data_IF_008881856706
#
_entry.id   IF_008881856706
#
_cell.length_a   1.000
_cell.length_b   1.000
_cell.length_c   1.000
_cell.angle_alpha   90.00
_cell.angle_beta   90.00
_cell.angle_gamma   90.00
#
_symmetry.space_group_name_H-M   'P 1'
#
loop_
_entity.id
_entity.type
_entity.pdbx_description
1 polymer ?
#
# COMPACT_ATOMS: atom_id res chain seq x y z
N UNK A 1 3.90 -4.70 -11.99
CA UNK A 1 5.19 -5.45 -11.27
C UNK A 1 5.02 -6.51 -10.09
N UNK A 2 5.28 -7.61 -10.03
CA UNK A 2 5.73 -8.39 -8.86
C UNK A 2 5.19 -7.95 -7.53
N UNK A 3 5.81 -6.49 -7.19
CA UNK A 3 5.13 -6.16 -5.62
C UNK A 3 3.52 -6.13 -5.42
N UNK A 4 3.31 -4.84 -7.06
CA UNK A 4 1.60 -4.59 -6.67
C UNK A 4 0.98 -5.89 -6.73
N UNK A 5 1.32 -7.10 -7.67
CA UNK A 5 0.71 -8.38 -7.61
C UNK A 5 0.06 -8.83 -6.54
N UNK A 6 0.88 -8.78 -5.74
CA UNK A 6 0.45 -9.53 -4.28
C UNK A 6 -0.74 -8.54 -3.62
N UNK A 7 -0.66 -7.30 -3.55
CA UNK A 7 -1.56 -6.19 -2.90
C UNK A 7 -2.69 -6.45 -3.89
N UNK A 8 -2.94 -6.20 -5.32
CA UNK A 8 -3.88 -6.88 -6.34
C UNK A 8 -4.62 -8.25 -5.55
N UNK A 9 -3.60 -9.68 -5.63
CA UNK A 9 -4.00 -10.59 -5.09
C UNK A 9 -4.91 -10.79 -3.55
N UNK A 10 -4.28 -9.71 -2.97
CA UNK A 10 -4.35 -9.96 -1.54
C UNK A 10 -6.51 -9.15 -1.86
N UNK A 11 -6.75 -8.43 -2.46
CA UNK A 11 -7.67 -7.76 -2.58
C UNK A 11 -9.13 -9.01 -3.61
N UNK A 12 -8.69 -9.23 -4.38
CA UNK A 12 -9.09 -10.18 -4.98
C UNK A 12 -9.87 -11.31 -4.29
N UNK A 13 -8.60 -11.87 -3.51
CA UNK A 13 -9.23 -13.38 -2.63
C UNK A 13 -9.56 -12.17 -1.45
N UNK A 14 -10.16 -11.00 -1.04
CA UNK A 14 -10.53 -10.95 0.34
C UNK A 14 -12.05 -10.67 -0.79
N UNK A 15 -12.38 -9.77 -1.47
CA UNK A 15 -13.64 -9.64 -1.93
C UNK A 15 -14.12 -11.09 -2.73
N UNK A 16 -13.98 -11.91 -2.96
CA UNK A 16 -14.40 -13.18 -2.75
C UNK A 16 -14.50 -13.90 -1.95
N UNK A 17 -13.77 -13.88 -0.52
CA UNK A 17 -14.67 -14.12 0.63
C UNK A 17 -15.52 -13.55 1.21
N UNK A 18 -15.87 -12.21 1.02
CA UNK A 18 -16.88 -11.17 1.33
C UNK A 18 -18.10 -11.54 0.60
N UNK A 19 -18.07 -12.13 -1.03
CA UNK A 19 -18.90 -12.11 -1.58
C UNK A 19 -19.74 -13.70 -1.47
N UNK A 20 -18.59 -14.55 -0.54
CA UNK A 20 -19.10 -15.77 -0.21
C UNK A 20 -20.14 -15.37 1.70
N UNK A 21 -19.14 -15.01 2.26
CA UNK A 21 -19.22 -15.13 3.57
C UNK A 21 -20.94 -14.23 4.25
N UNK A 22 -20.69 -12.90 3.37
CA UNK A 22 -21.86 -11.59 4.18
C UNK A 22 -23.16 -12.24 3.79
N UNK A 23 -23.49 -13.42 2.81
CA UNK A 23 -24.97 -13.59 2.83
C UNK A 23 -25.20 -14.50 3.81
N UNK A 24 -24.26 -15.68 4.33
CA UNK A 24 -24.84 -16.35 5.29
C UNK A 24 -24.88 -16.27 6.45
N UNK A 25 -23.92 -15.31 7.12
CA UNK A 25 -23.92 -15.17 8.49
C UNK A 25 -24.61 -14.28 9.10
N UNK A 26 -25.48 -13.19 8.59
CA UNK A 26 -26.09 -12.34 8.94
C UNK A 26 -28.11 -12.95 9.43
N UNK A 27 -28.18 -13.80 9.25
CA UNK A 27 -30.21 -14.76 8.86
C UNK A 27 -31.00 -13.95 9.25
N UNK A 28 -30.21 -12.70 7.39
CA UNK A 28 -30.81 -12.36 6.91
C UNK A 28 -31.69 -12.88 5.65
N UNK A 29 -33.30 -12.97 5.82
CA UNK A 29 -33.72 -13.95 4.51
C UNK A 29 -33.56 -12.77 3.61
N UNK A 30 -32.60 -13.33 2.37
CA UNK A 30 -32.31 -11.98 1.03
C UNK A 30 -33.80 -11.84 0.76
N UNK A 31 -33.79 -10.82 -0.07
CA UNK A 31 -34.82 -10.39 -0.89
C UNK A 31 -34.69 -11.55 -1.63
N UNK A 32 -35.96 -12.74 -2.52
CA UNK A 32 -35.92 -13.24 -3.53
C UNK A 32 -34.43 -12.64 -5.17
N UNK A 33 -33.24 -13.04 -4.88
CA UNK A 33 -32.25 -12.63 -5.37
C UNK A 33 -32.98 -12.98 -7.08
N UNK A 34 -32.66 -12.14 -8.01
CA UNK A 34 -33.72 -12.43 -9.40
C UNK A 34 -32.23 -13.30 -9.72
N UNK A 35 -32.35 -15.26 -9.85
CA UNK A 35 -31.37 -15.68 -10.82
C UNK A 35 -30.83 -15.17 -11.93
N UNK A 36 -31.55 -14.48 -12.89
CA UNK A 36 -30.81 -13.72 -13.93
C UNK A 36 -30.64 -12.63 -13.66
N UNK A 37 -29.98 -11.73 -12.42
CA UNK A 37 -29.61 -10.62 -12.22
C UNK A 37 -27.71 -11.09 -12.41
N UNK A 38 -27.66 -10.67 -13.68
CA UNK A 38 -26.13 -10.79 -13.96
C UNK A 38 -25.64 -9.76 -12.68
N UNK A 39 -24.50 -10.55 -11.88
CA UNK A 39 -23.61 -9.86 -11.02
C UNK A 39 -22.70 -9.29 -11.64
N UNK A 40 -22.25 -8.85 -12.04
CA UNK A 40 -20.85 -7.91 -12.62
C UNK A 40 -19.33 -8.14 -11.57
N UNK A 41 -18.65 -9.18 -12.22
CA UNK A 41 -17.52 -9.87 -11.34
C UNK A 41 -16.11 -9.01 -12.11
N UNK A 42 -16.03 -7.80 -11.16
CA UNK A 42 -15.17 -6.28 -10.94
C UNK A 42 -13.70 -7.45 -11.07
N UNK A 43 -13.35 -8.63 -10.98
CA UNK A 43 -12.30 -9.28 -11.25
C UNK A 43 -11.82 -9.59 -12.89
N UNK A 44 -12.86 -9.60 -13.26
CA UNK A 44 -12.72 -9.16 -15.36
C UNK A 44 -11.91 -7.90 -15.38
N UNK A 45 -11.73 -7.06 -14.39
CA UNK A 45 -11.21 -5.53 -14.65
C UNK A 45 -9.43 -6.32 -14.61
N UNK A 46 -8.81 -6.94 -15.33
CA UNK A 46 -7.44 -7.42 -15.06
C UNK A 46 -7.37 -7.66 -16.44
N UNK A 47 -5.78 -7.24 -16.80
CA UNK A 47 -5.20 -7.71 -18.09
C UNK A 47 -5.17 -9.02 -18.07
N UNK A 48 -5.39 -9.74 -19.41
CA UNK A 48 -5.83 -10.80 -20.25
C UNK A 48 -6.60 -11.60 -19.75
N UNK A 49 -8.01 -10.41 -19.64
CA UNK A 49 -9.10 -11.23 -19.82
C UNK A 49 -9.90 -10.63 -20.77
N UNK A 50 -11.17 -11.65 -21.51
CA UNK A 50 -11.55 -11.09 -22.54
C UNK A 50 -12.35 -9.83 -22.43
N UNK A 51 -12.50 -10.18 -21.53
CA UNK A 51 -13.73 -8.53 -21.27
C UNK A 51 -12.55 -7.20 -21.29
N UNK A 52 -11.58 -7.49 -20.96
CA UNK A 52 -10.54 -6.01 -21.29
C UNK A 52 -10.25 -6.43 -22.80
N UNK A 53 -10.28 -7.21 -23.36
CA UNK A 53 -9.72 -7.35 -24.98
C UNK A 53 -11.02 -6.82 -25.62
N UNK A 54 -12.04 -7.06 -25.41
CA UNK A 54 -13.20 -6.21 -25.63
C UNK A 54 -13.45 -4.29 -25.45
N UNK A 55 -13.20 -4.40 -23.93
CA UNK A 55 -12.99 -3.03 -24.00
C UNK A 55 -12.13 -2.41 -24.88
N UNK A 56 -11.11 -2.93 -25.09
CA UNK A 56 -9.78 -2.00 -25.52
C UNK A 56 -10.35 -2.15 -27.04
N UNK A 57 -11.16 -3.14 -28.00
CA UNK A 57 -11.89 -3.08 -29.42
C UNK A 57 -13.04 -1.97 -29.52
N UNK A 58 -13.76 -1.65 -28.35
CA UNK A 58 -14.57 -0.84 -27.92
C UNK A 58 -14.06 0.59 -27.83
N UNK A 59 -13.02 0.96 -26.98
CA UNK A 59 -12.69 2.11 -26.74
C UNK A 59 -11.69 2.83 -28.16
N UNK A 60 -10.90 2.01 -28.89
CA UNK A 60 -10.40 1.97 -30.24
C UNK A 60 -11.31 3.12 -31.27
N UNK A 61 -12.62 1.73 -31.08
CA UNK A 61 -14.04 2.60 -31.80
C UNK A 61 -14.46 4.05 -31.66
N UNK A 62 -14.29 4.04 -30.00
CA UNK A 62 -15.18 4.76 -29.41
C UNK A 62 -14.31 6.45 -30.09
N UNK A 63 -12.64 6.42 -29.88
CA UNK A 63 -12.12 6.96 -30.03
C UNK A 63 -12.33 7.47 -31.56
N UNK A 64 -12.28 6.82 -32.38
CA UNK A 64 -12.53 6.58 -33.89
C UNK A 64 -13.58 7.45 -34.44
N UNK A 65 -15.07 7.25 -33.68
CA UNK A 65 -16.03 7.48 -33.80
C UNK A 65 -15.83 9.21 -33.30
N UNK A 66 -15.59 9.48 -32.01
CA UNK A 66 -15.31 11.03 -31.06
C UNK A 66 -14.74 11.68 -32.62
N UNK A 67 -13.48 11.47 -32.97
CA UNK A 67 -12.22 12.02 -33.79
C UNK A 67 -13.34 12.50 -35.16
N UNK A 68 -14.09 11.99 -35.90
CA UNK A 68 -14.99 11.63 -36.96
C UNK A 68 -16.03 13.16 -36.82
N UNK A 69 -16.63 12.50 -35.69
CA UNK A 69 -18.33 12.96 -35.35
C UNK A 69 -17.87 14.23 -34.22
N UNK A 70 -17.03 14.76 -32.98
CA UNK A 70 -17.21 15.19 -32.27
C UNK A 70 -16.10 16.59 -32.58
N UNK A 71 -16.37 17.93 -33.13
CA UNK A 71 -15.98 18.93 -33.26
C UNK A 71 -14.93 18.99 -32.30
N UNK A 72 -15.48 18.77 -31.00
CA UNK A 72 -14.46 19.06 -30.09
C UNK A 72 -12.84 18.45 -30.18
N UNK A 73 -13.03 17.31 -30.82
CA UNK A 73 -12.18 16.28 -31.01
C UNK A 73 -10.93 16.94 -32.27
N UNK A 74 -11.58 17.48 -32.70
CA UNK A 74 -10.76 17.94 -34.12
C UNK A 74 -8.78 18.43 -34.17
N UNK A 75 -8.71 18.97 -33.11
CA UNK A 75 -7.50 19.45 -33.05
C UNK A 75 -6.69 18.96 -31.68
N UNK A 76 -7.42 17.25 -30.81
CA UNK A 76 -6.29 17.06 -30.14
C UNK A 76 -5.64 15.37 -31.15
N UNK A 77 -4.87 15.39 -29.82
CA UNK A 77 -3.95 14.02 -30.54
C UNK A 77 -4.42 12.98 -29.28
N UNK A 78 -5.17 11.65 -29.70
CA UNK A 78 -5.15 10.74 -28.50
C UNK A 78 -4.83 9.20 -28.64
N UNK A 79 -3.99 9.13 -27.68
CA UNK A 79 -2.97 7.93 -27.23
C UNK A 79 -3.99 6.85 -26.55
N UNK A 80 -3.99 5.63 -26.67
CA UNK A 80 -4.96 4.84 -26.08
C UNK A 80 -3.98 3.97 -25.89
N UNK A 81 -3.41 3.35 -24.74
CA UNK A 81 -2.41 2.77 -23.92
C UNK A 81 -3.01 1.55 -23.31
N UNK A 82 -3.70 0.61 -24.01
CA UNK A 82 -4.57 -0.68 -23.51
C UNK A 82 -3.72 -1.68 -22.63
N UNK A 83 -4.51 -2.61 -22.09
CA UNK A 83 -4.19 -3.67 -20.95
C UNK A 83 -3.12 -4.70 -21.72
N UNK A 84 -2.64 -4.63 -22.49
CA UNK A 84 -1.99 -5.17 -23.69
C UNK A 84 -0.53 -4.83 -23.12
N UNK A 85 -0.37 -3.57 -23.16
CA UNK A 85 1.04 -2.86 -22.65
C UNK A 85 1.19 -2.75 -21.37
N UNK A 86 1.95 -3.72 -20.84
CA UNK A 86 2.58 -3.64 -19.34
C UNK A 86 3.04 -2.27 -18.89
N UNK A 87 2.61 -2.28 -17.36
CA UNK A 87 2.46 -0.85 -16.22
C UNK A 87 1.50 -0.79 -15.75
N UNK A 88 0.85 -0.33 -14.74
CA UNK A 88 0.22 0.09 -14.15
C UNK A 88 -0.35 1.71 -14.79
N UNK A 89 -1.59 1.94 -14.89
CA UNK A 89 -2.17 3.27 -15.66
C UNK A 89 -1.48 4.35 -15.02
N UNK A 90 -1.66 4.60 -14.03
CA UNK A 90 -0.86 5.57 -13.44
C UNK A 90 1.17 5.41 -14.08
N UNK A 91 1.73 5.10 -13.72
CA UNK A 91 2.85 4.83 -13.81
C UNK A 91 3.11 4.99 -15.23
N UNK A 92 2.40 4.32 -16.50
CA UNK A 92 2.39 4.49 -18.19
C UNK A 92 2.36 5.70 -18.47
N UNK A 93 1.06 6.80 -17.74
CA UNK A 93 0.99 8.63 -17.65
C UNK A 93 2.44 8.87 -17.51
N UNK A 94 3.08 8.60 -15.80
CA UNK A 94 4.14 9.25 -15.58
C UNK A 94 5.19 9.29 -16.98
N UNK A 95 5.71 7.56 -17.20
CA UNK A 95 6.93 7.42 -18.32
C UNK A 95 6.64 8.19 -19.51
N UNK A 96 5.22 8.35 -19.93
CA UNK A 96 5.14 9.40 -21.01
C UNK A 96 5.26 10.69 -20.67
N UNK A 97 4.57 11.52 -19.32
CA UNK A 97 5.48 12.66 -19.03
C UNK A 97 7.14 12.84 -18.86
N UNK A 98 7.39 12.14 -18.20
CA UNK A 98 9.03 11.88 -18.37
C UNK A 98 9.73 11.80 -19.50
N UNK A 99 9.24 11.19 -20.07
CA UNK A 99 9.91 10.98 -21.67
C UNK A 99 9.49 12.09 -22.51
N UNK A 100 8.55 12.90 -21.84
CA UNK A 100 7.98 14.08 -23.19
C UNK A 100 8.98 15.31 -22.54
N UNK A 101 9.11 15.78 -21.06
CA UNK A 101 9.93 16.51 -20.30
C UNK A 101 11.23 16.48 -21.03
N UNK A 102 11.83 15.05 -21.22
CA UNK A 102 13.26 14.88 -21.81
C UNK A 102 13.56 15.31 -23.17
N UNK A 103 12.42 15.50 -23.74
CA UNK A 103 12.68 15.96 -25.38
C UNK A 103 13.00 17.42 -25.27
N UNK A 104 14.11 18.07 -26.49
CA UNK A 104 14.37 19.33 -26.50
C UNK A 104 13.11 20.13 -26.72
N UNK A 105 12.55 19.51 -27.22
CA UNK A 105 11.09 20.39 -27.95
C UNK A 105 10.05 20.68 -27.15
N UNK A 106 10.14 20.36 -25.85
CA UNK A 106 8.82 20.19 -24.55
C UNK A 106 9.13 21.70 -24.60
N UNK A 107 7.40 21.69 -24.34
CA UNK A 107 6.78 23.58 -23.47
C UNK A 107 7.07 23.54 -22.25
N UNK A 108 7.99 23.80 -21.45
CA UNK A 108 7.75 23.73 -19.88
C UNK A 108 6.73 24.16 -19.37
N UNK A 109 5.76 25.12 -19.71
CA UNK A 109 4.98 25.16 -19.77
C UNK A 109 3.00 24.72 -20.23
N UNK A 110 3.78 22.92 -20.41
CA UNK A 110 2.37 22.26 -20.90
C UNK A 110 1.41 21.80 -19.37
N UNK A 111 0.62 21.95 -19.76
CA UNK A 111 -0.92 22.28 -18.55
C UNK A 111 -1.00 20.91 -18.40
N UNK A 112 -0.57 19.97 -17.42
CA UNK A 112 -1.17 18.99 -17.28
C UNK A 112 -2.34 18.77 -16.01
N UNK A 113 -3.79 17.75 -16.69
CA UNK A 113 -4.55 17.38 -16.24
C UNK A 113 -4.90 15.93 -16.01
N UNK A 114 -4.66 14.92 -14.47
CA UNK A 114 -4.72 13.82 -14.52
C UNK A 114 -6.45 13.41 -13.92
N UNK A 115 -6.97 12.75 -14.54
CA UNK A 115 -8.31 11.80 -14.05
C UNK A 115 -8.18 10.67 -13.21
N UNK A 116 -8.18 10.84 -12.20
CA UNK A 116 -8.02 9.48 -10.97
C UNK A 116 -8.42 9.83 -9.52
N UNK A 117 -8.59 8.94 -8.58
CA UNK A 117 -8.85 8.86 -7.51
C UNK A 117 -7.80 8.72 -6.60
N UNK A 118 -6.87 8.24 -6.95
CA UNK A 118 -6.03 7.39 -6.14
C UNK A 118 -4.42 8.56 -5.88
N UNK A 119 -4.36 8.39 -4.42
CA UNK A 119 -3.74 9.17 -3.54
C UNK A 119 -2.28 9.10 -4.37
N UNK A 120 -1.92 8.23 -4.92
CA UNK A 120 -0.41 7.94 -5.41
C UNK A 120 -0.61 9.32 -6.28
N UNK A 121 -1.55 9.73 -6.84
CA UNK A 121 -1.47 10.88 -8.08
C UNK A 121 -0.90 12.06 -7.33
N UNK A 122 -0.87 12.35 -6.19
CA UNK A 122 -0.95 13.94 -5.57
C UNK A 122 0.99 13.24 -5.39
N UNK A 123 1.78 12.32 -5.17
CA UNK A 123 2.85 11.75 -5.28
C UNK A 123 3.82 12.21 -6.57
N UNK A 124 2.86 11.06 -7.23
CA UNK A 124 3.68 10.66 -8.77
C UNK A 124 3.56 12.48 -9.75
N UNK A 125 2.30 12.99 -9.23
CA UNK A 125 2.24 14.51 -9.60
C UNK A 125 3.33 15.25 -9.21
N UNK A 126 4.00 15.69 -7.72
CA UNK A 126 5.01 16.22 -7.72
C UNK A 126 6.34 15.72 -7.97
N UNK A 127 6.68 14.06 -8.37
CA UNK A 127 7.89 13.75 -8.83
C UNK A 127 8.16 13.96 -10.21
N UNK A 128 7.05 14.18 -10.88
CA UNK A 128 7.57 14.69 -12.17
C UNK A 128 8.25 15.67 -12.61
N UNK A 129 8.10 16.81 -11.41
CA UNK A 129 8.33 18.43 -11.29
C UNK A 129 7.99 19.20 -12.60
N UNK A 130 6.95 18.83 -13.05
CA UNK A 130 6.07 19.62 -13.96
C UNK A 130 5.45 20.53 -13.15
N UNK A 131 5.40 22.35 -13.28
CA UNK A 131 4.44 23.05 -12.25
C UNK A 131 3.48 23.37 -12.67
N UNK A 132 2.88 23.28 -14.15
CA UNK A 132 1.60 22.95 -14.21
C UNK A 132 0.82 21.53 -14.16
N UNK A 133 0.61 21.10 -13.31
CA UNK A 133 -0.29 19.89 -12.78
C UNK A 133 -1.38 20.40 -11.86
N UNK A 134 -2.56 19.37 -12.14
CA UNK A 134 -3.80 18.95 -11.38
C UNK A 134 -4.33 17.72 -11.95
N UNK A 135 -4.97 16.99 -10.84
CA UNK A 135 -5.71 15.76 -10.53
C UNK A 135 -7.20 16.60 -10.52
N UNK A 136 -8.04 15.74 -11.34
CA UNK A 136 -9.56 15.75 -11.30
C UNK A 136 -9.61 14.71 -10.72
N UNK A 137 -10.72 14.75 -10.24
CA UNK A 137 -11.59 13.46 -9.28
C UNK A 137 -12.97 13.50 -8.87
N UNK A 138 -13.71 12.31 -8.97
CA UNK A 138 -14.57 12.96 -8.27
C UNK A 138 -14.60 12.90 -6.69
N UNK A 139 -16.09 13.87 -5.95
CA UNK A 139 -15.82 14.51 -5.01
C UNK A 139 -16.44 13.27 -4.28
N UNK A 140 -15.44 13.01 -3.04
CA UNK A 140 -16.25 11.85 -1.75
C UNK A 140 -16.75 12.81 -0.38
N UNK A 141 -17.71 12.88 -0.43
CA UNK A 141 -18.24 12.91 0.98
C UNK A 141 -18.59 11.71 1.98
N UNK A 142 -17.75 11.72 3.07
CA UNK A 142 -17.83 11.19 3.77
C UNK A 142 -19.77 11.08 4.49
N UNK A 143 -20.10 9.69 4.87
CA UNK A 143 -21.54 9.55 5.20
C UNK A 143 -22.67 10.61 4.45
N UNK A 144 -22.53 11.12 3.49
CA UNK A 144 -23.57 11.73 2.97
C UNK A 144 -24.12 10.61 1.66
N UNK A 145 -25.59 10.89 1.12
CA UNK A 145 -25.92 9.90 0.12
C UNK A 145 -25.19 10.86 -0.98
N UNK A 146 -25.10 9.71 -1.87
CA UNK A 146 -24.35 10.53 -3.59
C UNK A 146 -25.46 11.42 -4.06
N UNK A 147 -24.80 12.48 -4.44
CA UNK A 147 -25.86 12.98 -5.33
C UNK A 147 -26.11 12.95 -6.85
N UNK A 148 -26.92 13.15 -7.65
CA UNK A 148 -27.98 13.11 -8.42
C UNK A 148 -27.05 13.01 -9.45
N UNK A 149 -26.03 13.72 -9.51
CA UNK A 149 -24.95 13.96 -10.40
C UNK A 149 -23.33 14.22 -9.89
N UNK A 150 -22.27 13.40 -10.65
CA UNK A 150 -21.02 13.72 -9.81
C UNK A 150 -20.57 15.09 -9.53
N UNK A 151 -19.97 15.58 -8.45
CA UNK A 151 -19.66 16.55 -8.44
C UNK A 151 -17.91 15.82 -8.48
N UNK A 152 -17.43 16.87 -9.59
CA UNK A 152 -15.41 17.35 -9.56
C UNK A 152 -14.93 18.19 -8.73
N UNK A 153 -13.62 17.57 -8.22
CA UNK A 153 -12.57 18.30 -7.25
C UNK A 153 -11.76 18.52 -8.11
N UNK A 154 -10.67 19.63 -8.07
CA UNK A 154 -9.76 19.91 -8.66
C UNK A 154 -8.47 20.28 -7.38
N UNK A 155 -7.26 19.30 -7.64
CA UNK A 155 -6.04 19.16 -6.71
C UNK A 155 -5.40 20.20 -7.12
N UNK A 156 -4.70 20.73 -7.23
CA UNK A 156 -3.27 21.70 -8.00
C UNK A 156 -2.49 21.66 -7.01
N UNK A 157 -1.34 20.88 -7.86
CA UNK A 157 0.07 20.00 -7.00
C UNK A 157 0.29 21.80 -7.39
N UNK A 158 0.21 22.34 -7.89
CA UNK A 158 1.31 24.12 -7.46
C UNK A 158 1.01 24.75 -6.26
N UNK A 159 -0.56 24.56 -6.04
CA UNK A 159 -0.69 24.96 -4.56
C UNK A 159 0.23 24.21 -3.43
N UNK A 160 0.24 23.08 -3.95
CA UNK A 160 0.74 22.27 -2.68
C UNK A 160 2.08 22.38 -2.68
N UNK A 161 2.97 22.39 -3.66
CA UNK A 161 3.86 22.77 -3.75
C UNK A 161 4.15 23.94 -2.93
N UNK A 162 3.47 24.91 -2.72
CA UNK A 162 3.70 26.37 -1.99
C UNK A 162 3.53 26.17 -1.03
N UNK A 163 2.77 25.34 -0.03
CA UNK A 163 2.63 24.45 0.92
C UNK A 163 3.55 24.14 1.39
N UNK A 164 3.73 23.54 0.34
CA UNK A 164 5.43 22.56 1.17
C UNK A 164 6.61 23.09 1.03
N UNK A 165 6.92 24.25 0.42
CA UNK A 165 7.73 25.68 0.31
C UNK A 165 8.03 26.12 1.92
N UNK A 166 6.52 26.47 2.12
CA UNK A 166 6.22 26.97 3.40
C UNK A 166 6.92 26.11 4.67
N UNK A 167 6.25 24.75 4.67
CA UNK A 167 6.36 23.98 5.89
C UNK A 167 7.85 23.01 5.66
N UNK A 168 8.79 23.49 4.52
CA UNK A 168 9.77 22.72 4.71
C UNK A 168 10.90 23.91 4.45
N UNK A 169 10.61 25.01 5.29
CA UNK A 169 11.47 26.04 4.82
C UNK A 169 12.45 25.87 6.08
N UNK A 170 14.30 25.89 6.09
CA UNK A 170 15.45 25.69 6.45
C UNK A 170 15.86 26.90 6.60
N UNK A 171 16.15 27.85 7.17
CA UNK A 171 17.04 28.87 7.00
C UNK A 171 18.23 28.82 8.05
N UNK A 172 19.48 29.01 7.34
CA UNK A 172 21.18 28.53 8.14
C UNK A 172 21.19 27.03 7.85
N UNK A 173 20.97 26.40 6.62
CA UNK A 173 21.52 25.68 5.63
C UNK A 173 23.07 25.45 5.44
N UNK A 174 24.11 24.37 5.80
CA UNK A 174 25.47 24.51 5.87
C UNK A 174 25.90 24.27 4.11
N UNK A 175 24.85 24.20 3.69
CA UNK A 175 24.73 23.84 1.90
C UNK A 175 23.18 24.83 1.12
N UNK A 176 23.81 24.96 -0.18
CA UNK A 176 22.99 25.74 -1.11
C UNK A 176 21.61 24.93 -0.84
N UNK A 177 20.25 25.75 -0.58
CA UNK A 177 19.28 25.31 -0.50
C UNK A 177 18.12 24.94 -2.23
N UNK A 178 17.97 24.12 -2.38
CA UNK A 178 17.06 23.44 -3.72
C UNK A 178 15.85 22.97 -2.79
N UNK A 179 14.45 23.56 -3.89
CA UNK A 179 13.47 23.25 -3.48
C UNK A 179 13.45 21.87 -4.08
N UNK A 180 13.43 21.26 -5.38
CA UNK A 180 13.24 20.01 -6.01
C UNK A 180 13.84 19.33 -5.30
N UNK A 181 14.49 19.39 -4.41
CA UNK A 181 15.39 18.11 -3.85
C UNK A 181 14.49 17.72 -2.51
N UNK A 182 13.80 18.83 -2.06
CA UNK A 182 12.64 19.07 -0.94
C UNK A 182 11.68 17.98 -1.57
N UNK A 183 10.96 18.85 -2.52
CA UNK A 183 10.06 17.92 -3.07
C UNK A 183 10.43 16.25 -3.32
N UNK A 184 11.58 15.45 -3.28
CA UNK A 184 12.04 14.55 -3.97
C UNK A 184 12.05 13.97 -2.29
N UNK A 185 12.36 14.70 -1.20
CA UNK A 185 12.88 14.44 0.05
C UNK A 185 11.30 13.77 0.43
N UNK A 186 10.58 14.86 0.43
CA UNK A 186 9.23 14.68 0.94
C UNK A 186 8.58 13.80 0.78
N UNK A 187 8.43 13.15 -0.76
CA UNK A 187 7.69 12.10 -1.74
C UNK A 187 8.24 11.08 -1.02
N UNK A 188 9.63 11.07 -0.73
CA UNK A 188 10.34 9.71 0.05
C UNK A 188 10.29 9.78 1.51
N UNK A 189 9.65 10.72 2.39
CA UNK A 189 9.34 10.55 3.73
C UNK A 189 7.91 10.01 3.68
N UNK A 190 6.80 10.05 2.64
CA UNK A 190 5.64 9.74 2.54
C UNK A 190 5.90 8.59 2.41
N UNK A 191 6.61 7.65 1.79
CA UNK A 191 6.27 6.22 1.70
C UNK A 191 7.03 5.75 2.67
N UNK A 192 7.32 6.00 3.86
CA UNK A 192 7.37 5.55 5.22
C UNK A 192 6.33 5.31 5.80
N UNK A 193 5.19 6.42 5.84
CA UNK A 193 3.74 6.08 6.43
C UNK A 193 3.27 5.11 5.42
N UNK A 194 3.11 4.79 4.63
CA UNK A 194 2.40 3.99 3.46
C UNK A 194 2.20 4.05 2.62
N UNK A 195 2.62 2.92 1.29
CA UNK A 195 2.54 2.86 -0.06
C UNK A 195 1.70 1.19 -0.42
N UNK A 196 1.72 1.70 -1.61
CA UNK A 196 0.61 -0.24 -2.16
C UNK A 196 1.80 -1.37 -2.38
N UNK A 197 3.28 -0.97 -2.07
CA UNK A 197 4.35 -1.83 -2.19
C UNK A 197 4.77 -2.38 -0.99
N UNK A 198 4.94 -1.42 0.51
CA UNK A 198 5.46 -2.01 1.51
C UNK A 198 4.33 -2.10 2.80
N UNK A 199 4.57 -2.84 3.49
CA UNK A 199 3.27 -2.49 4.40
C UNK A 199 4.09 -1.05 5.87
N UNK A 200 3.12 -0.32 6.18
CA UNK A 200 3.52 0.84 6.82
C UNK A 200 4.07 0.38 7.87
N UNK A 201 5.08 1.61 8.12
CA UNK A 201 6.49 1.15 9.54
C UNK A 201 4.50 0.82 11.02
N UNK A 202 4.93 0.46 11.82
CA UNK A 202 3.90 -0.23 13.01
C UNK A 202 3.65 1.18 13.98
N UNK A 203 4.50 1.83 13.54
CA UNK A 203 5.16 3.66 14.75
C UNK A 203 4.24 4.89 13.28
N UNK A 204 4.08 4.55 12.73
CA UNK A 204 3.54 5.96 11.64
C UNK A 204 2.50 5.47 11.54
N UNK A 205 1.45 6.57 11.60
CA UNK A 205 -0.12 6.26 11.13
C UNK A 205 -0.34 7.75 10.93
N UNK A 206 -0.91 8.27 9.26
CA UNK A 206 -1.14 9.61 9.15
C UNK A 206 -1.99 9.70 9.99
N UNK A 207 -3.28 9.53 10.73
CA UNK A 207 -4.24 10.01 11.81
C UNK A 207 -3.32 10.21 13.13
N UNK A 208 -2.37 9.96 13.03
CA UNK A 208 -1.38 10.26 14.49
C UNK A 208 -0.41 11.25 14.33
N UNK A 209 -0.10 12.15 13.24
CA UNK A 209 0.27 13.19 12.64
C UNK A 209 1.96 12.58 12.20
N UNK A 210 1.99 11.37 11.61
CA UNK A 210 3.43 10.48 11.36
C UNK A 210 4.23 11.68 10.08
N UNK A 211 3.42 12.84 9.14
CA UNK A 211 4.31 13.20 8.22
C UNK A 211 4.61 14.61 9.06
N UNK A 212 3.89 14.71 10.06
CA UNK A 212 4.41 16.40 11.00
C UNK A 212 5.81 15.64 12.04
N UNK A 213 5.63 14.51 12.12
CA UNK A 213 6.65 13.85 13.27
C UNK A 213 8.18 13.90 12.18
N UNK A 214 8.05 13.31 11.26
CA UNK A 214 8.85 13.00 9.60
C UNK A 214 9.53 14.39 9.52
N UNK A 215 8.42 15.37 9.45
CA UNK A 215 9.34 16.35 8.94
C UNK A 215 10.01 17.17 10.06
N UNK A 216 9.57 17.23 11.44
CA UNK A 216 9.99 17.74 12.16
C UNK A 216 11.92 16.98 12.48
N UNK A 217 11.84 15.51 12.06
CA UNK A 217 13.14 14.67 12.32
C UNK A 217 14.68 14.91 11.26
N UNK A 218 13.54 15.40 9.80
CA UNK A 218 13.81 15.52 8.60
C UNK A 218 14.93 16.92 8.38
N UNK A 219 14.43 18.17 9.42
CA UNK A 219 14.75 19.01 9.46
C UNK A 219 16.05 19.21 9.94
N UNK A 220 16.11 18.04 11.18
CA UNK A 220 16.80 18.26 12.31
C UNK A 220 18.34 17.73 11.39
N UNK A 221 17.88 16.37 10.81
CA UNK A 221 18.49 15.43 10.50
C UNK A 221 19.47 16.07 9.20
N UNK A 222 18.72 17.15 8.23
CA UNK A 222 19.71 17.60 7.18
C UNK A 222 20.40 18.74 7.58
N UNK A 223 20.22 19.64 8.98
CA UNK A 223 21.33 20.59 9.84
C UNK A 223 22.59 20.09 9.76
N UNK A 224 22.26 18.45 10.54
CA UNK A 224 23.22 18.12 10.84
C UNK A 224 23.99 16.82 10.18
N UNK A 225 23.57 16.66 9.21
CA UNK A 225 24.36 15.80 7.51
C UNK A 225 24.11 16.73 6.38
N UNK A 226 24.18 18.03 6.49
CA UNK A 226 24.61 18.93 5.00
C UNK A 226 24.04 18.38 3.70
N UNK A 227 22.74 17.83 4.11
CA UNK A 227 22.56 17.27 2.24
C UNK A 227 20.89 16.76 2.32
N UNK A 228 20.63 16.13 0.65
CA UNK A 228 19.09 15.64 0.82
C UNK A 228 19.22 14.05 1.20
N UNK A 229 17.74 13.69 1.50
CA UNK A 229 17.67 12.29 1.46
C UNK A 229 17.97 11.76 0.65
N UNK A 230 17.52 11.75 -0.55
CA UNK A 230 17.24 11.82 -1.83
C UNK A 230 18.23 12.26 -2.74
N UNK A 231 18.59 11.78 -4.01
CA UNK A 231 19.29 12.72 -5.24
C UNK A 231 19.07 11.71 -6.49
N UNK A 232 18.23 12.11 -7.37
CA UNK A 232 17.77 11.31 -8.82
C UNK A 232 17.61 10.15 -8.67
N UNK A 233 16.35 9.83 -7.82
CA UNK A 233 16.04 8.53 -7.36
C UNK A 233 16.99 7.53 -6.56
N UNK A 234 17.87 8.03 -6.47
CA UNK A 234 18.63 7.16 -5.13
C UNK A 234 18.34 7.93 -3.59
N UNK A 235 18.77 6.98 -2.58
CA UNK A 235 18.75 7.33 -1.34
C UNK A 235 20.00 7.58 -0.77
N UNK A 236 19.82 8.06 -0.01
CA UNK A 236 21.15 7.79 1.23
C UNK A 236 21.00 7.30 2.45
N UNK A 237 21.32 6.31 2.31
CA UNK A 237 21.04 5.37 3.03
C UNK A 237 21.54 5.59 4.96
N UNK A 238 22.40 6.48 5.02
CA UNK A 238 23.16 7.36 6.34
C UNK A 238 22.25 8.32 6.70
N UNK A 239 21.53 8.97 6.05
CA UNK A 239 20.75 9.60 6.55
C UNK A 239 19.26 9.35 6.81
N UNK A 240 18.84 8.02 5.74
CA UNK A 240 17.71 7.13 6.40
C UNK A 240 17.33 6.60 7.68
N UNK A 241 18.97 6.04 7.96
CA UNK A 241 19.23 5.55 9.15
C UNK A 241 19.01 6.27 10.37
N UNK A 242 19.57 7.73 9.90
CA UNK A 242 19.21 8.46 11.48
C UNK A 242 17.44 9.01 11.46
N UNK A 243 17.10 9.14 10.49
CA UNK A 243 15.72 9.71 10.89
C UNK A 243 14.78 7.88 11.11
N UNK A 244 15.27 6.66 10.85
CA UNK A 244 15.04 5.38 11.65
C UNK A 244 15.26 5.51 12.85
N UNK A 245 16.58 6.17 13.46
CA UNK A 245 16.80 6.22 14.62
C UNK A 245 15.78 7.11 15.46
N UNK A 246 15.90 8.00 14.77
CA UNK A 246 14.77 8.98 15.52
C UNK A 246 13.34 8.97 15.80
N UNK A 247 13.13 8.51 15.01
CA UNK A 247 11.66 7.46 15.20
C UNK A 247 11.76 6.11 16.15
N UNK A 248 12.81 5.26 16.39
CA UNK A 248 12.86 4.24 16.83
C UNK A 248 12.69 4.89 18.08
N UNK A 249 13.52 6.16 18.88
CA UNK A 249 12.90 6.82 20.29
C UNK A 249 12.00 7.04 20.49
N UNK A 250 10.91 7.13 19.71
CA UNK A 250 9.70 7.78 19.71
C UNK A 250 8.54 6.65 19.79
N UNK A 251 9.21 5.78 18.83
CA UNK A 251 8.09 4.39 19.10
C UNK A 251 7.23 3.86 20.26
N UNK A 252 8.34 3.86 21.81
CA UNK A 252 6.95 3.45 23.19
C UNK A 252 6.63 4.18 23.70
N UNK A 253 6.59 5.57 22.72
CA UNK A 253 5.47 6.91 23.17
C UNK A 253 4.68 6.52 22.14
N UNK A 254 4.61 6.44 21.18
CA UNK A 254 3.45 6.16 20.18
C UNK A 254 2.49 5.27 20.63
N UNK A 255 3.37 3.98 21.06
CA UNK A 255 2.37 2.80 21.36
C UNK A 255 1.54 2.87 22.61
N UNK A 256 2.63 3.41 23.79
CA UNK A 256 1.76 3.99 25.07
C UNK A 256 0.63 4.93 24.53
N UNK A 257 0.38 5.52 24.28
CA UNK A 257 -0.55 7.09 23.60
C UNK A 257 -1.47 5.95 22.90
N UNK A 258 -1.15 5.36 21.54
CA UNK A 258 -2.21 4.67 21.36
C UNK A 258 -2.87 3.97 22.00
N UNK A 259 -2.33 3.05 22.57
CA UNK A 259 -3.77 2.20 24.11
C UNK A 259 -3.74 2.72 24.84
N UNK A 260 -3.28 3.63 25.05
CA UNK A 260 -4.14 4.75 25.85
C UNK A 260 -5.90 5.43 25.21
N UNK A 261 -5.23 5.79 24.19
CA UNK A 261 -6.20 6.17 22.73
C UNK A 261 -7.65 5.20 23.08
N UNK A 262 -7.18 4.06 22.41
CA UNK A 262 -7.85 2.55 22.51
C UNK A 262 -9.05 2.32 23.50
N UNK A 263 -8.14 2.18 24.68
CA UNK A 263 -8.88 2.11 25.60
C UNK A 263 -9.73 3.03 25.95
N UNK A 264 -9.35 4.27 25.88
CA UNK A 264 -10.34 5.64 26.05
C UNK A 264 -11.54 5.66 25.22
N UNK A 265 -11.63 5.25 24.19
CA UNK A 265 -12.14 4.76 23.05
C UNK A 265 -13.31 4.25 23.17
N UNK A 266 -12.68 2.79 23.66
CA UNK A 266 -13.88 1.54 23.94
C UNK A 266 -14.80 2.05 25.54
N UNK A 267 -13.97 2.70 25.86
CA UNK A 267 -14.78 2.59 27.32
C UNK A 267 -16.07 3.81 27.10
N UNK A 268 -15.41 4.45 26.28
CA UNK A 268 -16.77 5.65 25.08
C UNK A 268 -17.68 4.72 24.65
N UNK A 269 -17.49 3.53 24.24
CA UNK A 269 -18.69 2.84 23.19
C UNK A 269 -19.58 1.63 24.36
N UNK A 270 -18.70 1.30 25.16
CA UNK A 270 -19.38 0.30 26.46
C UNK A 270 -20.30 1.72 27.03
N UNK A 271 -19.91 2.90 27.43
CA UNK A 271 -20.79 3.77 27.92
C UNK A 271 -21.98 3.83 26.99
N UNK A 272 -22.29 4.03 25.54
CA UNK A 272 -23.04 4.75 24.81
C UNK A 272 -23.88 3.46 24.64
N UNK A 273 -23.59 2.11 24.62
CA UNK A 273 -24.21 0.95 24.80
C UNK A 273 -24.73 0.75 25.86
N UNK A 274 -24.40 0.94 27.04
CA UNK A 274 -24.67 0.90 28.59
C UNK A 274 -25.99 1.83 28.28
N UNK A 275 -25.95 3.12 28.14
CA UNK A 275 -26.70 4.66 27.94
C UNK A 275 -28.07 4.00 27.44
N UNK A 276 -27.45 3.53 25.58
CA UNK A 276 -28.60 2.50 25.25
C UNK A 276 -29.67 1.69 25.67
N UNK A 277 -28.84 0.96 26.44
CA UNK A 277 -29.50 -0.24 26.89
C UNK A 277 -30.64 0.06 28.63
N UNK A 278 -29.77 1.10 29.12
CA UNK A 278 -31.12 1.93 30.15
C UNK A 278 -31.71 2.64 29.52
N UNK A 279 -31.38 3.11 28.34
CA UNK A 279 -32.98 4.03 27.82
C UNK A 279 -33.94 2.79 27.44
N UNK A 280 -33.66 1.75 26.82
CA UNK A 280 -34.08 1.08 26.22
C UNK A 280 -34.95 -0.24 27.25
N UNK A 281 -34.22 -0.37 28.10
CA UNK A 281 -35.01 -1.31 29.36
C UNK A 281 -35.39 -0.93 30.69
N UNK A 282 -35.15 0.97 31.33
CA UNK A 282 -35.52 0.58 32.50
C UNK A 282 -35.23 0.11 33.67
N UNK A 283 -34.21 -0.92 33.54
CA UNK A 283 -33.81 -1.52 34.43
C UNK A 283 -32.50 -0.81 35.31
N UNK A 284 -32.77 -0.80 36.34
CA UNK A 284 -32.31 0.17 37.72
C UNK A 284 -31.78 -1.08 38.27
N UNK A 285 -30.43 -1.56 37.56
CA UNK A 285 -29.36 -2.55 38.55
C UNK A 285 -27.90 -1.64 38.41
N UNK A 286 -27.49 -1.42 38.99
CA UNK A 286 -26.51 -1.33 40.52
C UNK A 286 -25.27 -2.37 40.22
N UNK A 287 -24.51 -2.46 38.95
CA UNK A 287 -23.29 -3.35 38.72
C UNK A 287 -22.52 -3.03 38.22
N UNK A 288 -21.34 -2.56 39.34
CA UNK A 288 -20.17 -2.50 39.31
C UNK A 288 -19.35 -3.67 38.48
N UNK A 289 -19.52 -3.81 36.80
CA UNK A 289 -18.61 -4.64 36.33
C UNK A 289 -17.21 -4.55 36.25
N UNK A 290 -16.45 -4.73 36.97
CA UNK A 290 -15.05 -5.01 36.79
C UNK A 290 -14.57 -5.84 35.70
N UNK A 291 -15.10 -5.79 34.25
CA UNK A 291 -14.44 -6.31 33.49
C UNK A 291 -12.97 -6.69 33.21
N UNK A 292 -12.65 -7.85 33.42
CA UNK A 292 -11.34 -8.88 33.26
C UNK A 292 -11.85 -8.58 31.78
N UNK A 293 -10.19 -7.80 31.44
CA UNK A 293 -10.56 -8.05 29.59
C UNK A 293 -9.11 -8.70 29.85
N UNK A 294 -9.00 -9.66 28.65
CA UNK A 294 -7.61 -9.81 28.31
C UNK A 294 -6.84 -9.57 27.56
N UNK A 295 -5.61 -9.63 27.83
CA UNK A 295 -4.35 -8.82 27.78
C UNK A 295 -3.71 -9.52 26.26
N UNK A 296 -3.92 -8.77 24.81
CA UNK A 296 -3.49 -9.10 23.60
C UNK A 296 -2.57 -7.90 23.13
N UNK A 297 -2.57 -6.66 23.36
CA UNK A 297 -1.30 -5.75 22.64
C UNK A 297 -1.04 -5.33 24.00
N UNK A 298 0.27 -5.81 24.69
CA UNK A 298 0.90 -4.55 25.48
C UNK A 298 2.24 -4.64 24.95
N UNK A 299 2.61 -3.03 24.35
CA UNK A 299 3.76 -2.74 23.45
C UNK A 299 4.23 -1.67 24.84
N UNK A 300 4.27 -1.86 26.36
CA UNK A 300 4.66 -0.87 27.59
C UNK A 300 6.07 -1.80 28.30
N UNK A 301 6.33 -3.09 28.02
CA UNK A 301 7.80 -3.30 28.90
C UNK A 301 8.74 -3.68 27.75
N UNK A 302 9.82 -4.80 28.66
CA UNK A 302 10.82 -5.61 27.28
C UNK A 302 9.82 -6.35 26.35
N UNK A 303 8.92 -6.63 26.36
CA UNK A 303 7.90 -7.24 25.78
C UNK A 303 6.84 -7.00 24.25
N UNK A 304 6.84 -6.16 24.41
CA UNK A 304 6.16 -5.89 23.27
C UNK A 304 6.68 -6.27 21.56
N UNK A 305 7.42 -5.83 21.57
CA UNK A 305 8.81 -6.41 20.01
C UNK A 305 8.69 -7.95 19.94
N UNK A 306 9.19 -8.21 21.12
CA UNK A 306 9.26 -9.84 21.39
C UNK A 306 8.15 -10.32 20.98
N UNK A 307 6.74 -9.49 21.16
CA UNK A 307 5.15 -10.16 21.45
C UNK A 307 4.82 -9.93 19.21
N UNK A 308 5.49 -8.84 18.98
CA UNK A 308 5.13 -8.53 17.51
C UNK A 308 5.73 -9.62 16.53
N UNK A 309 6.97 -9.65 17.16
CA UNK A 309 8.04 -10.49 16.08
C UNK A 309 7.29 -12.10 16.53
N UNK A 310 7.20 -12.40 17.12
CA UNK A 310 6.63 -14.01 17.71
C UNK A 310 4.98 -14.33 17.22
N UNK A 311 4.01 -12.97 17.18
CA UNK A 311 2.87 -13.27 17.12
C UNK A 311 3.19 -12.97 15.14
N UNK A 312 3.63 -12.37 14.89
CA UNK A 312 3.63 -12.00 13.56
C UNK A 312 4.34 -12.90 12.31
N UNK A 313 5.75 -13.26 13.02
CA UNK A 313 6.66 -13.81 12.37
C UNK A 313 6.77 -15.25 12.53
N UNK A 314 6.16 -15.53 13.85
CA UNK A 314 6.53 -16.96 14.80
C UNK A 314 7.83 -16.91 14.60
N UNK A 315 8.65 -16.20 15.09
CA UNK A 315 10.05 -15.82 15.88
C UNK A 315 10.28 -16.11 17.62
N UNK A 316 10.72 -16.28 18.06
CA UNK A 316 11.18 -16.65 19.29
C UNK A 316 12.52 -16.20 19.14
N UNK A 317 12.71 -14.88 20.56
CA UNK A 317 14.18 -14.07 20.90
C UNK A 317 14.84 -15.00 22.01
N UNK A 318 14.50 -16.00 22.10
CA UNK A 318 15.08 -16.89 23.32
C UNK A 318 15.79 -17.96 21.96
N UNK A 319 17.03 -18.15 22.22
CA UNK A 319 17.76 -19.06 22.07
C UNK A 319 17.53 -20.03 23.00
N UNK A 320 16.59 -21.18 23.20
CA UNK A 320 16.43 -22.39 24.09
C UNK A 320 17.57 -23.33 23.74
N UNK A 321 18.48 -23.43 24.62
CA UNK A 321 18.75 -24.58 24.87
C UNK A 321 18.44 -25.72 23.99
N UNK A 322 17.38 -26.07 23.84
CA UNK A 322 16.79 -26.97 22.98
C UNK A 322 16.92 -27.10 21.18
N UNK A 323 17.18 -25.75 20.50
CA UNK A 323 17.55 -25.27 19.49
C UNK A 323 18.73 -25.34 18.72
N UNK A 324 19.80 -26.07 19.92
CA UNK A 324 21.11 -26.09 19.50
C UNK A 324 21.11 -27.66 19.41
N UNK A 325 20.21 -28.37 20.10
CA UNK A 325 20.26 -30.32 20.13
C UNK A 325 19.68 -30.57 18.31
N UNK A 326 18.73 -29.35 17.72
CA UNK A 326 17.91 -29.78 16.94
C UNK A 326 18.80 -29.58 15.55
N UNK A 327 19.70 -28.03 15.89
CA UNK A 327 20.02 -28.02 14.73
C UNK A 327 21.89 -29.16 14.45
N UNK A 328 21.89 -30.19 15.21
CA UNK A 328 22.69 -31.02 14.85
C UNK A 328 22.54 -32.26 14.13
N UNK A 329 21.19 -32.46 13.99
CA UNK A 329 20.21 -33.58 13.35
C UNK A 329 19.38 -33.15 11.93
N UNK A 330 19.20 -31.91 11.27
CA UNK A 330 18.15 -32.02 10.33
C UNK A 330 19.11 -30.02 9.91
N UNK A 331 19.03 -30.25 8.38
CA UNK A 331 20.05 -29.05 7.43
C UNK A 331 19.29 -27.79 7.43
N UNK A 332 17.98 -27.58 8.42
CA UNK A 332 17.71 -26.53 8.72
C UNK A 332 18.04 -25.37 9.30
N UNK A 333 18.63 -24.31 8.95
CA UNK A 333 19.37 -23.23 9.10
C UNK A 333 18.32 -22.51 10.17
N UNK A 334 18.14 -22.60 11.53
CA UNK A 334 17.93 -21.66 12.68
C UNK A 334 18.36 -20.29 12.32
N UNK A 335 17.29 -19.83 11.78
CA UNK A 335 18.07 -17.69 12.11
C UNK A 335 17.88 -18.01 13.21
N UNK A 336 18.70 -17.06 13.80
CA UNK A 336 18.26 -15.84 14.73
C UNK A 336 18.06 -15.09 14.90
N UNK A 337 16.75 -14.22 16.03
CA UNK A 337 15.96 -13.42 16.00
C UNK A 337 16.47 -11.87 14.88
N UNK A 338 17.87 -11.77 15.88
CA UNK A 338 18.49 -10.84 14.84
C UNK A 338 19.17 -10.94 13.31
N UNK A 339 19.55 -11.52 13.06
CA UNK A 339 19.40 -12.30 11.27
C UNK A 339 17.78 -12.60 10.93
N UNK A 340 17.18 -12.54 11.32
CA UNK A 340 15.55 -12.68 10.63
C UNK A 340 15.38 -10.70 10.69
N UNK A 341 15.50 -10.09 11.61
CA UNK A 341 15.35 -8.86 11.88
C UNK A 341 16.36 -7.99 10.83
N UNK A 342 17.56 -8.38 10.67
CA UNK A 342 18.15 -7.83 9.66
C UNK A 342 17.90 -8.29 8.11
N UNK A 343 17.32 -9.12 7.94
CA UNK A 343 17.06 -9.81 6.19
C UNK A 343 15.51 -9.05 6.50
N UNK A 344 14.37 -8.91 7.41
CA UNK A 344 13.24 -8.25 7.30
C UNK A 344 13.95 -6.67 6.70
N UNK A 345 14.47 -5.59 7.31
CA UNK A 345 15.08 -4.68 7.32
C UNK A 345 15.79 -4.36 6.01
N UNK A 346 16.88 -5.14 5.48
CA UNK A 346 17.11 -5.49 4.19
C UNK A 346 15.96 -5.61 3.40
N UNK A 347 15.06 -6.48 3.00
CA UNK A 347 14.26 -6.65 2.33
C UNK A 347 13.25 -5.87 2.22
N UNK A 348 12.77 -4.05 3.58
CA UNK A 348 12.20 -3.24 3.24
C UNK A 348 13.20 -2.06 2.29
N UNK A 349 13.94 -2.04 3.37
CA UNK A 349 15.27 -0.77 2.41
C UNK A 349 15.60 -0.66 0.76
N UNK A 350 15.46 -2.35 0.39
CA UNK A 350 15.16 -2.36 -1.05
C UNK A 350 14.29 -2.28 -1.63
N UNK A 351 12.99 -2.74 -0.75
CA UNK A 351 12.07 -2.17 -1.15
C UNK A 351 11.27 -0.67 -1.53
N UNK A 352 12.18 0.41 -0.50
CA UNK A 352 12.17 1.70 -0.40
C UNK A 352 12.67 2.44 -1.71
N UNK A 353 13.87 1.52 -1.94
CA UNK A 353 14.94 1.67 -3.01
C UNK A 353 13.90 1.86 -4.42
N UNK A 354 13.26 0.60 -4.38
CA UNK A 354 12.40 -0.19 -5.58
C UNK A 354 11.46 0.91 -6.25
N UNK A 355 10.69 1.61 -4.82
CA UNK A 355 9.57 2.15 -4.67
C UNK A 355 9.77 3.67 -5.20
N UNK A 356 11.06 4.34 -4.80
CA UNK A 356 11.48 5.36 -5.44
C UNK A 356 12.08 5.61 -6.63
N UNK A 357 12.79 4.17 -6.95
CA UNK A 357 13.26 4.20 -8.69
C UNK A 357 11.65 3.97 -9.42
N UNK A 358 10.67 3.19 -8.92
CA UNK A 358 9.60 3.19 -9.86
C UNK A 358 8.74 4.44 -10.29
N UNK A 359 8.97 5.40 -9.11
CA UNK A 359 8.48 6.81 -9.49
C UNK A 359 8.86 7.88 -10.40
N UNK A 360 10.41 7.74 -9.89
CA UNK A 360 11.30 8.84 -10.62
C UNK A 360 11.82 8.21 -12.11
N UNK A 361 12.16 6.97 -11.81
CA UNK A 361 13.14 6.46 -13.20
C UNK A 361 12.19 5.19 -14.00
N UNK A 362 10.85 4.61 -13.12
CA UNK A 362 10.11 3.48 -13.85
C UNK A 362 10.82 1.77 -13.22
N UNK A 363 9.98 1.45 -13.51
CA UNK A 363 10.20 -0.05 -12.63
C UNK A 363 11.34 -0.38 -12.70
N UNK A 364 12.43 -0.35 -11.79
CA UNK A 364 13.37 -1.18 -11.34
C UNK A 364 13.46 -2.50 -11.68
N UNK A 365 12.61 -3.40 -11.36
CA UNK A 365 12.43 -4.51 -11.37
C UNK A 365 10.98 -4.90 -11.19
N UNK A 366 10.39 -5.61 -12.54
CA UNK A 366 9.16 -6.36 -12.69
C UNK A 366 9.47 -7.73 -11.80
N UNK A 367 10.43 -8.27 -11.27
CA UNK A 367 10.15 -9.31 -10.50
C UNK A 367 10.13 -9.47 -8.88
N UNK A 368 10.90 -7.99 -8.30
CA UNK A 368 10.92 -7.85 -7.35
C UNK A 368 9.81 -7.83 -6.36
N UNK A 369 9.73 -8.17 -5.22
CA UNK A 369 8.54 -7.58 -4.23
C UNK A 369 9.13 -8.09 -2.75
N UNK A 370 8.29 -7.44 -1.97
CA UNK A 370 8.73 -7.76 -0.07
C UNK A 370 7.97 -8.78 0.51
N UNK A 371 8.79 -9.85 0.56
CA UNK A 371 8.45 -11.04 1.25
C UNK A 371 7.98 -11.44 2.80
N UNK A 372 7.54 -10.23 2.95
CA UNK A 372 6.90 -10.27 4.27
C UNK A 372 5.40 -10.11 4.60
N UNK A 373 4.25 -9.91 5.25
CA UNK A 373 3.16 -9.14 5.21
C UNK A 373 3.34 -8.35 6.66
N UNK A 374 4.33 -7.78 6.99
CA UNK A 374 4.51 -7.23 7.88
C UNK A 374 5.79 -6.34 7.83
N UNK A 375 5.99 -4.88 8.25
CA UNK A 375 6.87 -4.12 8.40
C UNK A 375 7.86 -4.08 9.85
N UNK A 376 9.29 -4.11 9.60
CA UNK A 376 9.91 -4.15 10.65
C UNK A 376 9.51 -2.80 11.70
N UNK A 377 9.92 -2.52 12.73
CA UNK A 377 10.00 -1.33 13.62
C UNK A 377 11.14 -0.32 12.94
N UNK A 378 11.08 0.89 13.02
CA UNK A 378 12.14 2.07 13.17
C UNK A 378 13.21 1.82 13.72
N UNK A 379 12.99 1.45 14.76
CA UNK A 379 14.19 0.83 15.80
C UNK A 379 14.98 -0.31 15.27
N UNK A 380 14.82 -1.24 14.50
CA UNK A 380 15.61 -2.35 13.60
C UNK A 380 16.56 -2.14 12.44
N UNK A 381 16.26 -0.63 12.20
CA UNK A 381 16.97 0.05 10.89
C UNK A 381 18.37 0.46 11.45
N UNK A 382 19.08 -0.37 11.70
CA UNK A 382 20.70 -0.44 12.41
C UNK A 382 21.91 -0.79 10.85
N UNK A 383 22.75 -0.08 10.72
CA UNK A 383 23.88 -0.90 10.29
C UNK A 383 23.67 -1.18 8.37
N UNK A 384 22.42 0.37 7.75
CA UNK A 384 21.75 0.12 6.77
C UNK A 384 22.62 0.75 5.48
N UNK A 385 23.71 1.29 5.71
CA UNK A 385 24.85 2.28 5.62
C UNK A 385 24.93 1.34 3.77
N UNK A 386 25.67 0.14 3.54
CA UNK A 386 26.36 -0.66 3.11
C UNK A 386 25.07 -2.15 2.21
N UNK A 387 23.56 -1.66 2.56
CA UNK A 387 22.78 -2.30 1.95
C UNK A 387 22.96 -2.01 0.61
N UNK A 388 22.56 -2.90 -0.09
CA UNK A 388 23.10 -3.32 -2.05
C UNK A 388 21.67 -2.41 -2.24
N UNK A 389 21.89 -2.09 -3.30
CA UNK A 389 20.18 -1.00 -3.62
C UNK A 389 20.25 -1.18 -5.12
N UNK A 390 20.82 -2.00 -5.77
CA UNK A 390 20.65 -2.80 -7.26
C UNK A 390 20.17 -3.65 -7.65
N UNK A 391 19.06 -3.18 -8.61
CA UNK A 391 18.16 -4.58 -9.11
C UNK A 391 18.73 -5.18 -10.49
N UNK A 392 18.00 -5.98 -10.50
CA UNK A 392 18.62 -7.07 -12.03
C UNK A 392 17.95 -6.18 -13.00
N UNK A 393 18.77 -6.07 -13.94
CA UNK A 393 18.08 -4.93 -15.04
C UNK A 393 17.18 -5.32 -16.36
N UNK A 394 17.46 -6.48 -16.00
CA UNK A 394 16.63 -7.69 -17.00
C UNK A 394 15.52 -8.94 -16.48
N UNK A 395 14.92 -7.94 -16.31
CA UNK A 395 13.07 -8.38 -15.61
C UNK A 395 12.22 -8.16 -16.96
N UNK A 396 11.27 -8.75 -17.07
CA UNK A 396 10.08 -9.00 -17.25
C UNK A 396 8.64 -8.46 -16.73
N UNK A 397 7.98 -8.07 -17.19
CA UNK A 397 6.77 -7.71 -16.94
C UNK A 397 6.09 -9.81 -17.27
N UNK A 398 5.40 -9.95 -16.10
CA UNK A 398 4.67 -11.36 -16.60
C UNK A 398 3.77 -11.25 -17.18
N UNK A 399 3.64 -12.53 -18.39
CA UNK A 399 2.55 -12.47 -19.94
C UNK A 399 0.96 -12.24 -18.91
N UNK A 400 -0.10 -12.21 -19.50
CA UNK A 400 -1.61 -11.44 -18.97
C UNK A 400 -2.01 -12.46 -18.02
N UNK A 401 -1.56 -14.01 -18.97
CA UNK A 401 -2.30 -15.50 -18.38
C UNK A 401 -1.56 -15.79 -17.01
N UNK A 402 -0.38 -15.58 -17.04
CA UNK A 402 0.65 -16.07 -15.90
C UNK A 402 0.23 -14.69 -14.72
N UNK A 403 -0.23 -13.77 -14.95
CA UNK A 403 -0.53 -12.65 -14.19
C UNK A 403 -2.06 -13.05 -13.68
N UNK A 404 -2.96 -13.11 -14.36
CA UNK A 404 -4.15 -14.09 -14.08
C UNK A 404 -3.96 -15.02 -12.88
N UNK A 405 -3.29 -16.23 -13.11
CA UNK A 405 -3.10 -16.89 -12.14
C UNK A 405 -1.92 -16.42 -10.92
N UNK A 406 -1.24 -15.35 -11.11
CA UNK A 406 -0.99 -15.12 -9.96
C UNK A 406 -1.63 -14.05 -8.61
N UNK A 407 -2.78 -14.10 -9.49
CA UNK A 407 -3.87 -12.43 -8.86
C UNK A 407 -4.83 -13.05 -8.59
N UNK A 408 -5.88 -14.00 -9.52
CA UNK A 408 -6.92 -14.98 -8.87
C UNK A 408 -6.98 -15.64 -7.73
N UNK A 409 -8.39 -15.45 -7.39
CA UNK A 409 -8.76 -17.26 -6.40
C UNK A 409 -9.81 -18.06 -7.42
N UNK A 410 -9.58 -19.07 -7.11
CA UNK A 410 -10.10 -20.21 -7.75
C UNK A 410 -11.64 -19.65 -8.18
N UNK A 411 -12.25 -18.83 -7.39
CA UNK A 411 -13.78 -18.67 -7.67
C UNK A 411 -13.60 -17.86 -9.02
N UNK A 412 -12.73 -17.11 -9.26
CA UNK A 412 -12.33 -16.11 -10.89
C UNK A 412 -11.47 -17.20 -11.84
N UNK A 413 -11.56 -17.92 -11.96
CA UNK A 413 -11.04 -19.37 -12.86
C UNK A 413 -11.81 -19.24 -14.02
N UNK A 414 -12.95 -18.53 -14.04
CA UNK A 414 -13.51 -18.58 -15.40
C UNK A 414 -13.09 -17.50 -16.45
N UNK A 415 -11.94 -16.78 -16.14
CA UNK A 415 -11.33 -16.07 -17.00
C UNK A 415 -10.10 -16.55 -16.93
N UNK A 416 -9.95 -17.60 -17.12
CA UNK A 416 -8.81 -18.25 -17.25
C UNK A 416 -9.18 -19.47 -18.24
N UNK A 417 -8.13 -20.02 -18.90
CA UNK A 417 -8.57 -20.96 -20.35
C UNK A 417 -8.37 -21.80 -19.32
N UNK A 418 -9.75 -23.16 -20.22
CA UNK A 418 -10.34 -24.39 -19.51
C UNK A 418 -9.22 -24.88 -18.66
N UNK A 419 -8.36 -25.41 -19.37
CA UNK A 419 -6.60 -26.35 -19.13
C UNK A 419 -6.44 -25.50 -18.05
N UNK A 420 -5.95 -24.30 -17.86
CA UNK A 420 -5.54 -23.84 -16.42
C UNK A 420 -6.03 -23.59 -15.45
N UNK A 421 -7.58 -22.97 -15.45
CA UNK A 421 -8.57 -23.15 -14.30
C UNK A 421 -8.60 -24.20 -13.84
N UNK A 422 -8.30 -25.65 -14.08
CA UNK A 422 -7.58 -26.82 -13.25
C UNK A 422 -6.82 -26.90 -12.36
N UNK A 423 -5.80 -26.18 -12.68
CA UNK A 423 -4.83 -26.14 -12.24
C UNK A 423 -4.87 -24.98 -10.93
N UNK A 424 -6.12 -24.17 -10.78
CA UNK A 424 -6.54 -23.35 -9.66
C UNK A 424 -7.21 -24.28 -8.12
N UNK A 425 -7.59 -25.52 -8.46
CA UNK A 425 -8.84 -26.62 -7.88
C UNK A 425 -8.94 -27.69 -8.02
N UNK A 426 -7.53 -28.49 -8.87
CA UNK A 426 -7.04 -30.32 -8.58
C UNK A 426 -6.10 -29.80 -7.44
N UNK A 427 -6.94 -30.98 -6.37
CA UNK A 427 -5.56 -31.03 -5.25
C UNK A 427 -4.32 -31.79 -5.70
N UNK A 428 -4.28 -32.35 -6.98
CA UNK A 428 -3.03 -33.01 -7.24
C UNK A 428 -2.27 -31.51 -7.96
N UNK A 429 -2.99 -30.35 -8.33
CA UNK A 429 -1.89 -29.61 -8.52
C UNK A 429 -0.80 -29.19 -8.44
N UNK A 430 0.26 -28.97 -9.00
CA UNK A 430 1.66 -28.49 -7.98
C UNK A 430 1.69 -27.28 -7.95
N UNK A 431 0.84 -26.34 -7.98
CA UNK A 431 -0.10 -25.01 -7.66
C UNK A 431 -0.96 -24.74 -6.13
N UNK A 432 -1.36 -25.86 -5.95
CA UNK A 432 -2.41 -25.57 -5.44
C UNK A 432 -2.26 -25.15 -3.85
N UNK A 433 -1.07 -25.10 -3.32
CA UNK A 433 -0.93 -24.51 -1.93
C UNK A 433 -1.03 -22.98 -2.39
N UNK A 434 -0.80 -22.43 -3.54
CA UNK A 434 -1.37 -21.28 -3.69
C UNK A 434 -3.04 -21.25 -3.67
N UNK A 435 -3.46 -21.73 -3.72
CA UNK A 435 -4.98 -21.04 -3.66
C UNK A 435 -5.91 -21.98 -2.65
N UNK A 436 -5.76 -21.48 -1.96
CA UNK A 436 -6.65 -22.30 0.06
C UNK A 436 -8.08 -21.44 -0.36
N UNK A 437 -8.76 -22.50 0.18
CA UNK A 437 -10.33 -22.31 -0.07
C UNK A 437 -10.46 -21.04 1.27
N UNK A 438 -10.03 -21.34 2.39
CA UNK A 438 -9.50 -20.17 3.41
C UNK A 438 -8.65 -19.20 3.43
N UNK A 439 -8.69 -18.17 4.37
CA UNK A 439 -7.48 -17.69 4.73
C UNK A 439 -7.57 -16.97 5.62
N UNK A 440 -6.26 -16.38 6.81
CA UNK A 440 -6.87 -15.51 8.18
C UNK A 440 -6.61 -14.12 7.88
N UNK A 441 -7.69 -13.39 8.17
CA UNK A 441 -7.56 -11.93 7.53
C UNK A 441 -6.79 -11.28 9.35
N UNK A 442 -5.92 -11.08 9.41
CA UNK A 442 -5.07 -10.35 10.56
C UNK A 442 -5.62 -8.52 10.41
N UNK A 443 -6.18 -8.51 11.49
CA UNK A 443 -7.12 -7.27 11.67
C UNK A 443 -5.68 -5.81 12.10
N UNK A 444 -4.65 -6.44 12.77
CA UNK A 444 -3.46 -6.24 13.02
C UNK A 444 -3.73 -4.65 13.90
N UNK A 445 -4.88 -4.55 14.43
CA UNK A 445 -5.34 -3.41 15.19
C UNK A 445 -6.32 -2.00 14.30
N UNK A 446 -6.71 -2.53 13.62
CA UNK A 446 -7.58 -1.72 12.70
C UNK A 446 -9.23 -2.35 12.81
N UNK A 447 -9.92 -1.46 12.64
CA UNK A 447 -11.21 -1.77 12.99
C UNK A 447 -12.24 -2.54 12.05
N UNK A 448 -12.37 -2.14 11.29
CA UNK A 448 -12.28 -2.80 9.66
C UNK A 448 -11.96 -4.48 8.92
N UNK A 449 -12.17 -5.32 8.60
CA UNK A 449 -11.58 -6.51 7.93
C UNK A 449 -11.26 -5.91 7.01
N UNK A 450 -11.58 -5.17 6.01
CA UNK A 450 -11.09 -4.21 4.89
C UNK A 450 -9.83 -3.66 5.36
N UNK A 451 -9.47 -3.25 6.48
CA UNK A 451 -8.51 -2.73 6.96
C UNK A 451 -7.44 -3.88 7.49
N UNK A 452 -7.64 -5.10 7.48
CA UNK A 452 -7.01 -6.14 7.69
C UNK A 452 -5.66 -6.68 6.76
N UNK A 453 -5.01 -7.28 7.23
CA UNK A 453 -3.76 -7.74 6.48
C UNK A 453 -4.16 -9.32 6.42
N UNK A 454 -4.72 -9.82 4.88
CA UNK A 454 -5.02 -11.20 4.33
C UNK A 454 -3.58 -11.93 4.28
N UNK A 455 -3.47 -12.98 4.90
CA UNK A 455 -2.23 -13.97 4.84
C UNK A 455 -2.43 -15.37 3.78
N UNK A 456 -2.08 -14.49 2.87
CA UNK A 456 -2.05 -15.51 1.55
C UNK A 456 -0.51 -16.27 1.45
N UNK A 457 -0.18 -17.03 0.84
CA UNK A 457 1.03 -17.57 0.29
C UNK A 457 1.45 -16.71 -0.46
N UNK A 458 2.99 -16.32 -0.45
CA UNK A 458 3.67 -15.66 -1.85
C UNK A 458 3.69 -17.06 -3.06
N UNK A 459 3.08 -16.64 -4.12
CA UNK A 459 3.27 -17.47 -5.31
C UNK A 459 5.01 -17.44 -5.77
N UNK A 460 5.33 -18.84 -6.30
CA UNK A 460 7.41 -19.12 -6.29
C UNK A 460 7.11 -18.13 -8.08
#
# INVERSE_FOLDING_TARGET
PRAKMNQQRSRRFRASKEGAAELLRNGAKLPEVDPKAERFDSNCITPGTEFMFRLAACLRFYIIDRLNTDPGWRNIEVILSDANVPGEGEHKIMDFIRRQRGQPHHDPNTHHCICGADADLIMLGLATHEPNFTIIREEFKPNQPRPCGPSYIFIRICVIREYIKLEMEMPGLPFAYDFENIIDDWVMMCFFVGNDFLPHLPSLEIREGAIDKLVRLYKDIVHQTGGYLTSNGQINLGRVEKIMVGIGKMEDAIFRKRRESDVSYRAREVKEQLDYWLHCFHINFLCSIHLIYDYKWCYGRMDGKERYFRAKFNVSMKVTVFSWYLSHNNAAKVLTDFDFRRKLVRSYVEGLCWVLLYYYQGCASWKWFFPFHYAPFASDFFDILNLPTDFPTNTEAKRPLEQLMCVFPEASGQFLPTSWRKLMGDPNSAIIDFYPDDFKIDLNGKKYAWQGVALLPFVD
#
